data_IF_338193290690
#
_entry.id   IF_338193290690
#
_cell.length_a   1.000
_cell.length_b   1.000
_cell.length_c   1.000
_cell.angle_alpha   90.00
_cell.angle_beta   90.00
_cell.angle_gamma   90.00
#
_symmetry.space_group_name_H-M   'P 1'
#
loop_
_entity.id
_entity.type
_entity.pdbx_description
1 polymer ?
#
# COMPACT_ATOMS: atom_id res chain seq x y z
N UNK A 1 14.67 9.53 98.60
CA UNK A 1 15.89 8.40 98.67
C UNK A 1 15.65 7.20 98.21
N UNK A 2 16.56 6.14 98.17
CA UNK A 2 16.24 5.21 97.26
C UNK A 2 15.11 4.66 95.90
N UNK A 3 15.21 4.32 95.11
CA UNK A 3 16.52 3.18 94.99
C UNK A 3 16.13 1.49 95.40
N UNK A 4 15.72 0.52 94.32
CA UNK A 4 15.85 0.79 93.12
C UNK A 4 14.38 0.46 92.37
N UNK A 5 14.27 -0.87 91.55
CA UNK A 5 14.96 -1.48 90.52
C UNK A 5 14.64 -2.27 89.14
N UNK A 6 15.42 -2.89 88.47
CA UNK A 6 14.92 -2.78 87.23
C UNK A 6 14.08 -4.38 86.79
N UNK A 7 12.95 -4.46 86.14
CA UNK A 7 12.75 -5.81 85.49
C UNK A 7 12.36 -5.40 84.04
N UNK A 8 13.10 -6.00 82.70
CA UNK A 8 12.52 -5.99 81.65
C UNK A 8 11.21 -7.53 81.11
N UNK A 9 10.55 -6.61 80.40
CA UNK A 9 10.11 -7.79 79.42
C UNK A 9 10.24 -7.42 77.82
N UNK A 10 10.86 -8.11 77.09
CA UNK A 10 11.42 -7.84 75.42
C UNK A 10 9.90 -8.38 74.17
N UNK A 11 9.73 -7.36 73.81
CA UNK A 11 8.45 -8.01 72.85
C UNK A 11 8.86 -7.85 71.74
N UNK A 12 9.15 -8.71 70.76
CA UNK A 12 9.34 -8.98 69.43
C UNK A 12 8.21 -8.18 68.68
N UNK A 13 8.38 -7.07 68.17
CA UNK A 13 7.20 -6.89 67.27
C UNK A 13 7.96 -7.61 66.07
N UNK A 14 7.10 -7.86 65.24
CA UNK A 14 6.76 -8.63 63.65
C UNK A 14 6.35 -7.53 62.91
N UNK A 15 7.16 -6.39 62.33
CA UNK A 15 7.88 -5.88 61.43
C UNK A 15 7.27 -6.64 59.85
N UNK A 16 6.05 -6.62 59.38
CA UNK A 16 5.37 -7.23 58.17
C UNK A 16 5.62 -5.96 57.10
N UNK A 17 6.72 -6.32 56.41
CA UNK A 17 7.14 -6.02 55.53
C UNK A 17 6.20 -6.48 54.13
N UNK A 18 4.87 -6.00 54.22
CA UNK A 18 3.77 -5.96 52.52
C UNK A 18 4.85 -5.04 51.46
N UNK A 19 6.03 -5.61 51.02
CA UNK A 19 6.00 -5.10 49.65
C UNK A 19 4.55 -5.34 48.55
N UNK A 20 4.83 -4.25 47.69
CA UNK A 20 3.44 -4.26 47.04
C UNK A 20 3.73 -4.36 45.44
N UNK A 21 3.74 -5.72 45.19
CA UNK A 21 3.96 -6.58 43.96
C UNK A 21 3.32 -6.26 42.81
N UNK A 22 4.47 -4.41 42.40
CA UNK A 22 3.87 -4.10 40.85
C UNK A 22 4.61 -5.11 40.28
N UNK A 23 3.45 -5.66 39.69
CA UNK A 23 3.48 -6.54 38.58
C UNK A 23 3.28 -5.52 37.64
N UNK A 24 4.94 -5.66 36.99
CA UNK A 24 5.09 -5.03 35.69
C UNK A 24 5.03 -5.46 34.27
N UNK A 25 3.50 -4.87 33.96
CA UNK A 25 3.23 -5.59 32.43
C UNK A 25 4.57 -5.62 31.64
N UNK A 26 5.39 -6.31 31.00
CA UNK A 26 6.18 -6.17 30.03
C UNK A 26 5.23 -6.49 29.09
N UNK A 27 5.16 -5.00 28.23
CA UNK A 27 5.02 -4.95 26.85
C UNK A 27 5.39 -5.49 26.34
N UNK A 28 6.14 -6.72 25.78
CA UNK A 28 6.67 -7.41 24.85
C UNK A 28 6.95 -6.72 23.29
N UNK A 29 7.54 -5.77 23.08
CA UNK A 29 7.32 -5.20 21.93
C UNK A 29 7.08 -6.04 20.52
N UNK A 30 6.15 -6.03 19.78
CA UNK A 30 5.64 -6.96 18.57
C UNK A 30 7.04 -6.75 17.67
N UNK A 31 7.58 -7.80 17.93
CA UNK A 31 9.14 -8.30 16.96
C UNK A 31 8.40 -8.01 15.55
N UNK A 32 9.09 -7.28 14.73
CA UNK A 32 9.34 -6.53 13.30
C UNK A 32 9.13 -7.90 12.36
N UNK A 33 8.02 -8.52 11.54
CA UNK A 33 8.41 -9.52 11.48
C UNK A 33 8.52 -9.10 9.23
N UNK A 34 8.97 -10.24 8.36
CA UNK A 34 9.00 -10.30 7.15
C UNK A 34 8.20 -11.57 6.35
N UNK A 35 8.04 -10.93 4.70
CA UNK A 35 7.34 -12.37 3.77
C UNK A 35 8.33 -13.31 3.32
N UNK A 36 8.38 -14.31 3.94
CA UNK A 36 8.93 -15.65 3.55
C UNK A 36 10.89 -14.93 3.43
N UNK A 37 11.35 -15.33 2.59
CA UNK A 37 12.77 -15.00 1.86
C UNK A 37 12.92 -13.25 2.13
N UNK A 38 11.98 -12.60 2.10
CA UNK A 38 12.34 -11.05 1.84
C UNK A 38 13.34 -10.55 3.66
N UNK A 39 14.26 -10.25 2.95
CA UNK A 39 15.29 -9.59 4.62
C UNK A 39 14.29 -8.30 4.92
N UNK A 40 14.54 -8.00 6.17
CA UNK A 40 13.94 -6.63 6.80
C UNK A 40 14.49 -5.45 6.32
N UNK A 41 15.74 -5.38 5.48
CA UNK A 41 16.30 -4.57 4.96
C UNK A 41 15.26 -4.40 3.45
N UNK A 42 14.86 -5.10 2.65
CA UNK A 42 13.83 -4.65 1.83
C UNK A 42 12.57 -4.69 2.31
N UNK A 43 11.78 -5.47 3.48
CA UNK A 43 10.63 -5.45 3.52
C UNK A 43 10.16 -5.38 5.20
N UNK A 44 9.66 -4.98 6.02
CA UNK A 44 8.77 -5.75 7.09
C UNK A 44 7.92 -5.06 8.06
N UNK A 45 7.16 -5.40 8.14
CA UNK A 45 5.86 -5.42 9.19
C UNK A 45 5.59 -5.74 10.59
N UNK A 46 4.68 -4.32 10.85
CA UNK A 46 4.58 -4.80 12.35
C UNK A 46 2.80 -5.01 13.18
N UNK A 47 2.01 -6.66 13.13
CA UNK A 47 1.14 -6.90 13.44
C UNK A 47 0.49 -6.06 14.83
N UNK A 48 -0.68 -5.78 14.52
CA UNK A 48 -0.97 -4.57 15.51
C UNK A 48 -2.13 -5.45 16.49
N UNK A 49 -3.03 -4.65 17.08
CA UNK A 49 -3.89 -5.71 18.33
C UNK A 49 -4.82 -6.97 17.07
N UNK A 50 -4.44 -7.96 16.40
CA UNK A 50 -4.81 -9.15 15.94
C UNK A 50 -6.25 -10.06 16.37
N UNK A 51 -7.38 -10.14 15.99
CA UNK A 51 -7.92 -11.24 16.61
C UNK A 51 -8.73 -12.09 15.41
N UNK A 52 -8.50 -13.40 15.06
CA UNK A 52 -8.47 -14.25 14.07
C UNK A 52 -10.41 -15.19 15.36
N UNK A 53 -10.87 -15.05 14.03
CA UNK A 53 -12.13 -15.97 14.51
C UNK A 53 -12.05 -16.79 12.42
N UNK A 54 -11.63 -17.85 12.87
CA UNK A 54 -11.96 -18.93 11.65
C UNK A 54 -11.31 -18.02 10.25
N UNK A 55 -12.71 -18.21 8.82
CA UNK A 55 -11.62 -17.82 8.08
C UNK A 55 -11.95 -15.72 7.96
N UNK A 56 -11.51 -15.61 9.21
CA UNK A 56 -11.54 -13.97 9.30
C UNK A 56 -10.80 -13.09 10.49
N UNK A 57 -9.89 -12.07 9.86
CA UNK A 57 -8.64 -11.52 10.60
C UNK A 57 -9.40 -10.18 10.47
N UNK A 58 -9.25 -9.86 12.26
CA UNK A 58 -9.60 -8.46 12.21
C UNK A 58 -8.28 -7.51 13.16
N UNK A 59 -7.95 -6.20 12.68
CA UNK A 59 -6.49 -6.14 13.20
C UNK A 59 -6.78 -4.37 13.23
N UNK A 60 -6.13 -3.97 14.48
CA UNK A 60 -6.36 -2.67 14.41
C UNK A 60 -4.63 -2.19 14.64
N UNK A 61 -4.37 -1.01 14.50
CA UNK A 61 -2.75 -0.50 14.29
C UNK A 61 -1.32 -1.18 13.63
N UNK A 62 -1.94 -2.19 12.40
CA UNK A 62 -1.01 -2.67 11.73
C UNK A 62 -0.21 -1.21 11.27
N UNK A 63 1.39 -1.84 10.92
CA UNK A 63 2.10 -1.16 10.48
C UNK A 63 3.22 -2.28 9.43
N UNK A 64 3.73 -1.23 8.18
CA UNK A 64 4.52 -1.87 7.37
C UNK A 64 5.56 -1.02 6.84
N UNK A 65 6.92 -1.61 6.53
CA UNK A 65 7.96 -0.08 6.12
C UNK A 65 8.87 -0.68 5.04
N UNK A 66 9.51 -0.12 3.87
CA UNK A 66 9.86 -0.59 2.98
C UNK A 66 11.63 -0.62 3.01
N UNK A 67 11.97 -1.18 3.91
CA UNK A 67 13.34 -0.62 4.22
C UNK A 67 13.94 0.53 4.60
N UNK A 68 14.98 1.08 4.05
CA UNK A 68 15.71 2.29 4.59
C UNK A 68 15.26 3.60 3.18
N UNK A 69 14.28 3.03 2.61
CA UNK A 69 13.18 4.65 1.75
C UNK A 69 12.95 5.64 2.35
N UNK A 70 12.38 5.45 3.92
CA UNK A 70 11.44 6.01 4.27
C UNK A 70 9.98 6.42 4.27
N UNK A 71 9.67 4.99 2.97
CA UNK A 71 8.20 5.20 2.90
C UNK A 71 7.60 3.86 4.07
N UNK A 72 7.01 4.09 4.60
CA UNK A 72 5.77 3.53 5.42
C UNK A 72 4.25 3.80 5.28
N UNK A 73 3.85 2.83 5.74
CA UNK A 73 2.56 1.85 5.79
C UNK A 73 1.94 1.88 7.06
N UNK A 74 0.88 2.72 7.32
CA UNK A 74 -0.06 2.25 8.91
C UNK A 74 -1.92 2.29 8.60
N UNK A 75 -2.33 1.22 9.31
CA UNK A 75 -3.73 1.17 9.03
C UNK A 75 -4.39 1.57 10.32
N UNK A 76 -5.10 2.19 11.07
CA UNK A 76 -5.80 2.06 12.02
C UNK A 76 -6.78 1.11 12.29
N UNK A 77 -7.10 0.16 11.15
CA UNK A 77 -8.24 -0.63 11.33
C UNK A 77 -8.04 -1.96 10.05
N UNK A 78 -7.69 -3.02 9.85
CA UNK A 78 -8.33 -3.89 9.22
C UNK A 78 -8.99 -5.02 9.53
N UNK A 79 -9.72 -5.55 8.41
CA UNK A 79 -10.99 -6.45 8.40
C UNK A 79 -10.35 -7.55 6.99
N UNK A 80 -9.93 -8.75 6.93
CA UNK A 80 -9.53 -9.41 6.39
C UNK A 80 -10.27 -10.90 6.15
N UNK A 81 -11.19 -11.37 5.33
CA UNK A 81 -11.71 -12.02 4.94
C UNK A 81 -11.71 -13.55 3.95
N UNK A 82 -11.30 -14.31 3.91
CA UNK A 82 -11.38 -15.54 2.87
C UNK A 82 -12.59 -16.04 2.53
N UNK A 83 -13.33 -15.40 1.03
CA UNK A 83 -14.78 -16.10 1.52
C UNK A 83 -15.01 -17.47 0.90
N UNK A 84 -13.56 -18.08 0.46
CA UNK A 84 -13.60 -19.66 0.25
C UNK A 84 -13.11 -20.40 1.31
N UNK A 85 -12.62 -20.12 2.43
CA UNK A 85 -12.42 -20.66 3.99
C UNK A 85 -11.33 -21.56 3.32
N UNK A 86 -10.09 -21.52 2.46
CA UNK A 86 -9.20 -22.35 2.30
C UNK A 86 -7.83 -21.58 3.33
N UNK A 87 -8.14 -20.54 3.74
CA UNK A 87 -6.91 -19.66 4.30
C UNK A 87 -6.97 -19.62 5.69
N UNK A 88 -6.50 -19.91 6.19
CA UNK A 88 -6.37 -19.48 7.73
C UNK A 88 -5.58 -18.34 8.48
N UNK A 89 -5.57 -17.96 9.30
CA UNK A 89 -5.80 -16.48 9.96
C UNK A 89 -4.51 -16.49 10.32
N UNK A 90 -3.06 -17.11 10.22
CA UNK A 90 -1.99 -16.74 10.08
C UNK A 90 -1.49 -16.11 8.57
N UNK A 91 -2.48 -17.03 7.57
CA UNK A 91 -1.99 -16.86 6.21
C UNK A 91 -3.07 -15.24 6.09
N UNK A 92 -3.78 -15.09 6.10
CA UNK A 92 -4.55 -14.01 6.19
C UNK A 92 -3.35 -12.62 6.84
N UNK A 93 -2.88 -12.78 7.52
CA UNK A 93 -1.86 -12.26 8.13
C UNK A 93 -0.83 -12.00 7.05
N UNK A 94 -0.62 -12.75 6.20
CA UNK A 94 0.58 -12.88 5.28
C UNK A 94 -0.25 -12.01 4.18
N UNK A 95 -1.14 -12.30 4.00
CA UNK A 95 -1.83 -11.71 2.88
C UNK A 95 -2.14 -10.22 2.52
N UNK A 96 -2.81 -10.03 4.15
CA UNK A 96 -2.57 -8.32 4.65
C UNK A 96 -0.98 -7.73 4.27
N UNK A 97 0.16 -8.52 4.81
CA UNK A 97 1.57 -8.11 5.05
C UNK A 97 2.06 -7.73 3.25
N UNK A 98 1.23 -9.02 2.48
CA UNK A 98 1.99 -8.94 0.96
C UNK A 98 1.35 -7.68 0.03
N UNK A 99 -0.07 -7.66 0.62
CA UNK A 99 -0.71 -6.15 0.05
C UNK A 99 -0.34 -4.66 0.16
N UNK A 100 0.00 -4.55 1.65
CA UNK A 100 0.67 -3.97 2.59
C UNK A 100 2.21 -3.59 1.57
N UNK A 101 3.51 -4.32 0.97
CA UNK A 101 4.18 -4.58 0.28
C UNK A 101 3.67 -4.45 -0.85
N UNK A 102 2.53 -4.63 -1.49
CA UNK A 102 2.11 -4.36 -3.05
C UNK A 102 2.13 -2.75 -2.99
N UNK A 103 1.29 -2.42 -1.89
CA UNK A 103 1.26 -0.33 -2.21
C UNK A 103 2.86 0.09 -1.72
N UNK A 104 3.44 -0.58 -1.17
CA UNK A 104 4.86 0.53 -0.72
C UNK A 104 5.71 0.25 -2.03
N UNK A 105 5.62 -1.05 -2.67
CA UNK A 105 5.92 -0.75 -3.67
C UNK A 105 5.89 -0.26 -4.94
N UNK A 106 4.48 0.00 -5.09
CA UNK A 106 4.14 0.82 -6.12
C UNK A 106 4.29 2.25 -6.04
N UNK A 107 4.28 3.23 -4.71
CA UNK A 107 3.99 3.66 -4.06
C UNK A 107 6.14 4.32 -4.36
N UNK A 108 6.61 3.62 -4.62
CA UNK A 108 8.22 4.18 -4.01
C UNK A 108 8.32 3.86 -6.11
N UNK A 109 7.13 3.10 -6.95
CA UNK A 109 7.54 3.39 -8.04
C UNK A 109 8.88 2.62 -8.66
N UNK A 110 9.09 1.53 -8.07
CA UNK A 110 9.64 0.01 -8.12
C UNK A 110 10.05 -1.10 -7.25
N UNK A 111 11.03 -1.87 -6.69
CA UNK A 111 11.56 -2.69 -6.35
C UNK A 111 12.99 -1.82 -5.82
N UNK A 112 13.34 -1.43 -4.46
CA UNK A 112 14.36 -1.50 -3.48
C UNK A 112 15.49 -2.42 -4.16
N UNK A 113 16.65 -1.87 -4.15
CA UNK A 113 18.03 -2.59 -4.50
C UNK A 113 18.08 -3.78 -3.65
N UNK A 114 17.95 -4.27 -1.98
CA UNK A 114 17.75 -4.72 -1.51
C UNK A 114 17.00 -6.14 -1.55
N UNK A 115 15.56 -5.57 -2.39
CA UNK A 115 14.82 -6.63 -2.92
C UNK A 115 14.67 -7.01 -4.42
N UNK A 116 15.73 -6.65 -4.88
CA UNK A 116 15.55 -6.80 -6.44
C UNK A 116 15.87 -8.54 -6.79
N UNK A 117 16.36 -9.06 -5.67
CA UNK A 117 16.78 -10.48 -6.20
C UNK A 117 15.84 -11.32 -5.39
N UNK A 118 14.37 -10.93 -5.42
CA UNK A 118 13.38 -12.11 -4.00
C UNK A 118 12.44 -12.03 -5.15
N UNK A 119 11.79 -13.41 -5.38
CA UNK A 119 10.37 -13.61 -5.81
C UNK A 119 9.10 -12.88 -5.47
N UNK A 120 8.68 -12.75 -5.85
CA UNK A 120 7.04 -11.99 -5.31
C UNK A 120 6.58 -12.79 -3.84
N UNK A 121 6.23 -12.38 -3.08
CA UNK A 121 6.75 -12.91 -1.60
C UNK A 121 4.59 -13.75 -1.95
N UNK A 122 4.13 -14.64 -1.04
CA UNK A 122 3.02 -15.24 -1.00
C UNK A 122 1.56 -15.49 -2.23
N UNK A 123 2.51 -15.32 -3.41
CA UNK A 123 1.59 -15.56 -4.54
C UNK A 123 0.87 -17.17 -4.53
N UNK A 124 1.23 -18.10 -4.09
CA UNK A 124 0.61 -19.33 -3.61
C UNK A 124 -0.62 -19.65 -2.63
N UNK A 125 -0.68 -18.52 -1.78
CA UNK A 125 -1.54 -17.98 -0.60
C UNK A 125 -2.68 -17.10 -1.64
N UNK A 126 -2.22 -16.21 -2.14
CA UNK A 126 -3.23 -15.45 -2.29
C UNK A 126 -3.95 -16.14 -3.83
N UNK A 127 -3.67 -17.57 -4.23
CA UNK A 127 -4.64 -17.98 -5.29
C UNK A 127 -5.50 -19.64 -4.74
N UNK A 128 -5.13 -19.64 -3.62
CA UNK A 128 -5.55 -20.66 -2.83
C UNK A 128 -7.09 -19.86 -2.42
N UNK A 129 -7.18 -18.85 -1.42
CA UNK A 129 -8.47 -18.46 -0.93
C UNK A 129 -9.40 -17.56 -2.61
N UNK A 130 -10.08 -16.85 -1.54
CA UNK A 130 -10.71 -15.41 -2.16
C UNK A 130 -11.07 -14.36 -1.14
N UNK A 131 -9.85 -13.25 -0.73
CA UNK A 131 -9.87 -12.56 0.28
C UNK A 131 -10.33 -11.24 -0.03
N UNK A 132 -11.04 -10.70 0.46
CA UNK A 132 -11.76 -9.65 0.96
C UNK A 132 -10.99 -8.80 2.14
N UNK A 133 -10.35 -7.78 1.67
CA UNK A 133 -9.90 -6.66 2.50
C UNK A 133 -9.88 -5.70 2.87
N UNK A 134 -10.28 -5.02 3.98
CA UNK A 134 -10.78 -3.69 4.19
C UNK A 134 -9.54 -3.34 4.97
N UNK A 135 -9.62 -1.74 4.63
CA UNK A 135 -8.73 -0.99 5.28
C UNK A 135 -9.23 0.50 5.89
N UNK A 136 -9.51 0.87 6.80
CA UNK A 136 -9.52 2.29 7.32
C UNK A 136 -8.37 2.68 8.14
N UNK A 137 -8.48 4.23 8.21
CA UNK A 137 -7.75 5.00 8.63
C UNK A 137 -6.27 5.05 8.00
N UNK A 138 -6.04 5.29 6.89
CA UNK A 138 -4.60 4.83 5.87
C UNK A 138 -3.99 5.68 6.37
N UNK A 139 -2.57 5.79 6.23
CA UNK A 139 -1.33 6.75 6.00
C UNK A 139 -0.25 6.33 5.90
N UNK A 140 -0.18 6.44 4.43
CA UNK A 140 1.20 5.93 3.53
C UNK A 140 2.62 7.16 3.65
N UNK A 141 3.31 7.16 4.23
CA UNK A 141 4.29 8.12 4.47
C UNK A 141 5.36 7.82 3.27
N UNK A 142 6.11 8.85 3.24
CA UNK A 142 7.51 9.03 1.91
C UNK A 142 7.86 10.20 2.41
N UNK A 143 9.74 10.14 1.80
CA UNK A 143 10.02 11.34 2.87
C UNK A 143 9.84 12.68 1.81
N UNK A 144 9.54 13.52 3.15
CA UNK A 144 8.42 14.96 3.03
C UNK A 144 7.19 14.85 2.58
N UNK A 145 6.82 13.80 2.99
CA UNK A 145 5.52 13.55 1.67
C UNK A 145 4.69 12.60 3.01
N UNK A 146 2.84 12.55 3.48
CA UNK A 146 2.10 11.94 3.73
C UNK A 146 1.16 12.28 2.96
N UNK A 147 0.53 10.63 2.72
CA UNK A 147 -0.42 10.29 1.82
C UNK A 147 -1.53 9.87 2.70
N UNK A 148 -2.70 10.15 2.71
CA UNK A 148 -3.87 9.75 3.80
C UNK A 148 -4.97 8.93 2.94
N UNK A 149 -5.64 8.07 3.43
CA UNK A 149 -7.12 7.77 2.91
C UNK A 149 -8.05 6.88 3.83
N UNK A 150 -9.21 7.76 3.97
CA UNK A 150 -10.22 7.13 4.86
C UNK A 150 -10.42 6.02 5.03
N UNK A 151 -11.15 5.12 3.58
CA UNK A 151 -10.93 3.39 3.21
C UNK A 151 -10.41 3.46 2.06
N UNK A 152 -9.72 1.78 2.35
CA UNK A 152 -9.77 1.19 0.80
C UNK A 152 -10.24 -0.19 0.75
N UNK A 153 -10.11 -0.66 -0.50
CA UNK A 153 -11.20 -2.13 -0.33
C UNK A 153 -10.28 -2.67 -1.61
N UNK A 154 -10.16 -4.27 -1.04
CA UNK A 154 -9.78 -5.00 -2.73
C UNK A 154 -10.53 -6.25 -2.25
N UNK A 155 -11.13 -6.55 -3.27
CA UNK A 155 -12.14 -8.16 -3.54
C UNK A 155 -11.50 -8.93 -4.57
N UNK A 156 -11.15 -10.14 -4.53
CA UNK A 156 -11.03 -10.74 -5.35
C UNK A 156 -12.36 -11.75 -5.37
N UNK A 157 -12.12 -11.47 -6.75
CA UNK A 157 -13.53 -12.05 -7.54
C UNK A 157 -13.22 -13.35 -8.36
N UNK A 158 -12.40 -13.66 -8.48
CA UNK A 158 -11.45 -14.57 -8.83
C UNK A 158 -10.27 -15.22 -8.92
N UNK A 159 -9.93 -16.28 -8.88
CA UNK A 159 -8.20 -16.63 -8.82
C UNK A 159 -7.51 -17.96 -9.74
N UNK A 160 -8.84 -17.98 -10.72
CA UNK A 160 -8.14 -19.56 -11.19
C UNK A 160 -9.13 -19.15 -12.73
N UNK A 161 -8.57 -19.02 -14.00
CA UNK A 161 -6.91 -19.12 -14.30
C UNK A 161 -6.14 -18.17 -13.92
N UNK A 162 -6.40 -16.69 -13.81
CA UNK A 162 -5.95 -15.95 -13.19
C UNK A 162 -6.51 -15.63 -12.21
N UNK A 163 -5.75 -13.94 -11.47
CA UNK A 163 -6.67 -13.54 -10.50
C UNK A 163 -7.28 -12.24 -10.84
N UNK A 164 -8.14 -12.19 -10.40
CA UNK A 164 -9.52 -10.50 -10.26
C UNK A 164 -9.69 -10.18 -9.44
N UNK A 165 -9.43 -9.29 -9.23
CA UNK A 165 -9.19 -8.40 -8.00
C UNK A 165 -10.13 -6.92 -8.60
N UNK A 166 -11.13 -6.65 -7.68
CA UNK A 166 -11.62 -5.20 -7.88
C UNK A 166 -11.49 -4.50 -6.45
N UNK A 167 -10.66 -3.30 -6.62
CA UNK A 167 -10.34 -1.98 -5.92
C UNK A 167 -10.77 -0.93 -5.88
N UNK A 168 -11.37 -0.43 -4.51
CA UNK A 168 -11.72 1.09 -4.25
C UNK A 168 -10.82 1.62 -3.17
N UNK A 169 -10.63 3.07 -3.19
CA UNK A 169 -9.97 3.94 -2.15
C UNK A 169 -10.34 5.21 -2.15
N UNK A 170 -11.12 5.82 -0.80
CA UNK A 170 -11.91 6.82 -0.55
C UNK A 170 -11.51 7.76 0.76
N UNK A 171 -11.69 8.88 -0.01
CA UNK A 171 -11.13 10.11 0.87
C UNK A 171 -9.69 10.25 0.99
N UNK A 172 -8.96 9.86 0.03
CA UNK A 172 -7.43 10.06 -0.11
C UNK A 172 -7.01 11.65 -0.44
N UNK A 173 -5.79 11.86 0.12
CA UNK A 173 -5.45 13.66 0.11
C UNK A 173 -4.40 13.41 0.63
N UNK A 174 -3.31 14.12 0.29
CA UNK A 174 -2.13 14.55 0.64
C UNK A 174 -2.55 15.93 0.74
N UNK A 175 -1.82 16.52 2.10
CA UNK A 175 -1.82 18.07 2.22
C UNK A 175 -0.89 18.78 0.99
N UNK A 176 -1.14 20.03 0.16
CA UNK A 176 -0.21 20.65 -0.71
C UNK A 176 -0.12 20.35 -2.08
N UNK A 177 -0.78 18.71 -2.39
CA UNK A 177 -0.42 18.29 -3.28
C UNK A 177 -2.15 17.72 -4.05
N UNK A 178 -2.69 19.13 -4.84
CA UNK A 178 -3.95 18.79 -5.47
C UNK A 178 -4.04 18.13 -6.50
N UNK A 179 -3.20 17.16 -7.19
CA UNK A 179 -2.58 16.11 -8.12
C UNK A 179 -3.46 14.84 -7.38
N UNK A 180 -3.80 14.46 -6.13
CA UNK A 180 -3.81 13.48 -5.49
C UNK A 180 -5.55 13.06 -5.87
N UNK A 181 -6.16 11.93 -6.28
CA UNK A 181 -7.34 12.19 -6.43
C UNK A 181 -8.44 11.74 -4.96
N UNK A 182 -9.42 12.23 -4.57
CA UNK A 182 -9.97 12.08 -3.75
C UNK A 182 -10.94 10.35 -3.56
N UNK A 183 -10.92 9.96 -4.70
CA UNK A 183 -10.87 8.82 -5.02
C UNK A 183 -10.88 8.04 -6.14
N UNK A 184 -10.47 6.50 -6.17
CA UNK A 184 -9.84 5.44 -6.91
C UNK A 184 -10.56 4.61 -6.81
N UNK A 185 -10.78 3.53 -8.41
CA UNK A 185 -11.44 2.35 -8.18
C UNK A 185 -11.31 1.60 -9.47
N UNK A 186 -11.17 0.46 -9.57
CA UNK A 186 -11.60 -0.52 -10.74
C UNK A 186 -11.10 -1.62 -10.25
N UNK A 187 -10.91 -2.40 -11.91
CA UNK A 187 -10.47 -3.87 -11.96
C UNK A 187 -9.45 -4.17 -12.40
N UNK A 188 -8.99 -5.04 -11.67
CA UNK A 188 -7.54 -5.65 -12.40
C UNK A 188 -7.44 -6.79 -12.50
N UNK A 189 -6.60 -7.49 -13.82
CA UNK A 189 -6.59 -9.31 -13.69
C UNK A 189 -4.85 -9.36 -13.36
N UNK A 190 -4.92 -10.51 -13.18
CA UNK A 190 -3.14 -10.53 -13.36
C UNK A 190 -2.76 -12.38 -12.90
N UNK A 191 -1.88 -12.64 -13.81
CA UNK A 191 -1.64 -14.01 -13.92
C UNK A 191 -0.65 -14.26 -12.96
N UNK A 192 -1.03 -15.15 -12.04
CA UNK A 192 -0.33 -15.07 -10.77
C UNK A 192 1.44 -16.36 -10.90
N UNK A 193 2.47 -15.43 -11.50
CA UNK A 193 3.26 -15.51 -11.28
C UNK A 193 4.85 -14.92 -10.35
N UNK A 194 5.42 -15.68 -9.90
CA UNK A 194 6.19 -15.66 -8.49
C UNK A 194 7.74 -14.55 -9.03
N UNK A 195 7.82 -14.62 -10.30
CA UNK A 195 9.05 -13.80 -11.21
C UNK A 195 8.57 -13.55 -12.41
N UNK A 196 9.82 -12.53 -13.06
CA UNK A 196 8.96 -12.20 -14.14
C UNK A 196 8.91 -12.91 -15.28
N UNK A 197 8.31 -13.00 -16.21
CA UNK A 197 7.24 -11.34 -16.40
C UNK A 197 6.21 -11.60 -15.89
N UNK A 198 5.78 -10.41 -15.37
CA UNK A 198 4.09 -10.15 -14.65
C UNK A 198 3.54 -9.82 -15.81
N UNK A 199 2.00 -10.65 -16.39
CA UNK A 199 1.11 -10.36 -17.05
C UNK A 199 -0.02 -9.28 -15.88
N UNK A 200 -0.67 -8.34 -16.08
CA UNK A 200 -1.39 -7.34 -15.72
C UNK A 200 -2.44 -6.70 -16.89
N UNK A 201 -3.61 -6.94 -16.55
CA UNK A 201 -4.66 -6.25 -17.63
C UNK A 201 -5.19 -5.48 -16.24
N UNK A 202 -5.73 -4.03 -16.59
CA UNK A 202 -6.65 -3.39 -15.89
C UNK A 202 -7.77 -3.07 -17.24
N UNK A 203 -9.38 -3.44 -16.39
CA UNK A 203 -10.53 -3.49 -17.29
C UNK A 203 -11.01 -2.39 -17.42
N UNK A 204 -10.68 -1.65 -16.46
CA UNK A 204 -11.05 -0.31 -15.72
C UNK A 204 -10.02 0.59 -14.68
N UNK A 205 -9.74 1.39 -15.11
CA UNK A 205 -9.55 2.12 -13.88
C UNK A 205 -10.08 3.56 -13.69
N UNK A 206 -10.80 4.17 -12.51
CA UNK A 206 -11.53 5.35 -12.57
C UNK A 206 -10.91 6.23 -11.19
N UNK A 207 -10.52 7.45 -11.24
CA UNK A 207 -10.30 8.21 -10.47
C UNK A 207 -10.62 9.53 -10.38
N UNK A 208 -10.98 10.30 -9.45
CA UNK A 208 -11.77 11.44 -9.78
C UNK A 208 -10.96 12.45 -8.87
N UNK A 209 -10.67 13.66 -9.49
CA UNK A 209 -9.79 14.65 -8.89
C UNK A 209 -10.27 16.09 -9.29
N UNK A 210 -10.49 16.67 -8.47
CA UNK A 210 -11.18 18.08 -8.03
C UNK A 210 -12.35 18.50 -9.46
N UNK A 211 -12.90 17.45 -9.86
CA UNK A 211 -14.09 17.49 -10.87
C UNK A 211 -13.76 17.12 -12.19
N UNK A 212 -12.73 16.91 -12.11
CA UNK A 212 -11.70 16.07 -13.08
C UNK A 212 -12.21 14.39 -12.77
N UNK A 213 -12.53 13.90 -14.13
CA UNK A 213 -12.03 12.34 -14.03
C UNK A 213 -11.65 11.99 -15.00
N UNK A 214 -10.39 11.01 -14.39
CA UNK A 214 -9.19 10.29 -14.97
C UNK A 214 -10.34 8.94 -14.93
N UNK A 215 -9.54 8.19 -16.77
CA UNK A 215 -10.04 7.00 -16.62
C UNK A 215 -8.99 6.30 -17.61
N UNK A 216 -8.95 4.98 -17.30
CA UNK A 216 -7.79 4.07 -18.06
C UNK A 216 -8.31 2.75 -18.33
N UNK A 217 -7.39 1.97 -19.09
CA UNK A 217 -7.78 0.53 -19.28
C UNK A 217 -6.43 0.31 -20.01
N UNK A 218 -6.43 -0.82 -20.53
CA UNK A 218 -5.19 -2.01 -20.83
C UNK A 218 -4.55 -2.87 -20.57
N UNK A 219 -3.35 -3.21 -20.49
CA UNK A 219 -2.34 -4.33 -20.35
C UNK A 219 -1.12 -4.12 -19.82
N UNK A 220 0.02 -4.81 -19.65
CA UNK A 220 1.20 -4.54 -19.06
C UNK A 220 1.91 -6.15 -18.96
N UNK A 221 2.79 -6.10 -19.68
CA UNK A 221 3.63 -7.28 -19.44
C UNK A 221 4.70 -7.22 -18.76
N UNK A 222 5.12 -6.80 -17.57
CA UNK A 222 6.19 -6.14 -16.84
C UNK A 222 7.06 -7.24 -16.72
N UNK A 223 8.42 -7.38 -17.90
CA UNK A 223 9.61 -8.24 -17.28
C UNK A 223 10.66 -7.56 -16.38
N UNK A 224 11.62 -8.61 -16.21
CA UNK A 224 13.19 -8.04 -15.06
C UNK A 224 13.36 -7.05 -15.68
N UNK A 225 13.26 -6.04 -17.03
CA UNK A 225 14.15 -5.26 -17.23
C UNK A 225 12.86 -4.15 -18.63
N UNK A 226 13.30 -3.00 -18.32
CA UNK A 226 12.23 -2.36 -19.39
C UNK A 226 12.84 -2.26 -20.52
N UNK A 227 14.00 -2.78 -21.23
CA UNK A 227 14.00 -3.03 -22.77
C UNK A 227 13.07 -4.08 -22.93
N UNK A 228 12.51 -5.41 -22.01
CA UNK A 228 12.36 -6.60 -22.37
C UNK A 228 10.83 -6.60 -22.18
N UNK A 229 10.33 -5.75 -21.14
CA UNK A 229 8.68 -5.32 -20.71
C UNK A 229 8.16 -4.43 -22.24
N UNK A 230 6.80 -4.81 -22.06
CA UNK A 230 5.38 -3.93 -22.94
C UNK A 230 4.78 -3.83 -22.49
N UNK A 231 3.71 -3.07 -23.42
CA UNK A 231 2.41 -2.50 -22.57
C UNK A 231 1.52 -1.96 -23.82
N UNK A 232 0.04 -2.02 -23.54
CA UNK A 232 -0.60 -1.07 -24.21
C UNK A 232 -1.59 -0.71 -22.88
N UNK A 233 -1.83 0.79 -22.97
CA UNK A 233 -2.51 1.58 -21.95
C UNK A 233 -3.28 2.63 -22.56
N UNK A 234 -4.77 3.11 -22.12
CA UNK A 234 -5.63 3.70 -22.48
C UNK A 234 -5.58 4.37 -21.19
N UNK A 235 -5.80 5.97 -20.99
CA UNK A 235 -6.07 7.32 -20.09
C UNK A 235 -6.86 8.05 -21.03
N UNK A 236 -7.72 8.95 -20.49
CA UNK A 236 -8.28 9.79 -20.36
C UNK A 236 -8.57 10.69 -19.57
N UNK A 237 -8.62 11.85 -19.67
CA UNK A 237 -9.13 12.98 -18.46
C UNK A 237 -10.13 13.90 -18.99
N UNK A 238 -10.92 14.15 -18.09
CA UNK A 238 -11.99 15.24 -18.53
C UNK A 238 -11.61 16.15 -17.94
N UNK A 239 -12.27 17.78 -18.15
CA UNK A 239 -12.02 18.81 -17.79
C UNK A 239 -10.76 19.03 -17.41
N UNK A 240 -9.52 18.66 -18.30
CA UNK A 240 -7.84 18.85 -18.19
C UNK A 240 -7.54 20.45 -17.88
N UNK A 241 -7.98 21.01 -18.59
CA UNK A 241 -8.07 22.52 -18.93
C UNK A 241 -8.12 22.97 -16.73
N UNK A 242 -9.32 23.01 -16.69
CA UNK A 242 -9.59 23.82 -15.23
C UNK A 242 -8.60 23.04 -14.54
N UNK A 243 -8.52 22.02 -14.55
CA UNK A 243 -7.22 20.89 -13.60
C UNK A 243 -6.02 22.07 -13.70
N UNK A 244 -5.06 21.82 -14.81
CA UNK A 244 -4.17 22.74 -15.14
C UNK A 244 -4.28 23.70 -14.12
N UNK A 245 -5.06 24.78 -14.75
CA UNK A 245 -5.08 26.28 -14.39
C UNK A 245 -5.23 26.30 -12.72
N UNK A 246 -5.85 25.20 -11.85
CA UNK A 246 -5.82 25.24 -10.66
C UNK A 246 -4.58 24.55 -9.94
N UNK A 247 -4.14 23.43 -10.81
CA UNK A 247 -2.77 23.23 -10.30
C UNK A 247 -1.50 24.43 -10.64
N UNK A 248 -1.57 24.96 -11.54
CA UNK A 248 -1.00 25.95 -12.15
C UNK A 248 -0.54 27.41 -10.05
N UNK A 249 -1.54 27.14 -9.66
CA UNK A 249 -1.37 28.13 -8.04
C UNK A 249 -0.63 27.50 -6.84
N UNK A 250 -0.05 26.05 -7.33
CA UNK A 250 -0.08 25.13 -6.10
C UNK A 250 1.31 23.93 -6.49
N UNK A 251 1.00 24.02 -8.04
CA UNK A 251 2.97 22.95 -8.06
C UNK A 251 3.53 23.58 -9.28
N UNK A 252 4.77 23.11 -8.64
CA UNK A 252 5.53 23.86 -9.84
C UNK A 252 5.49 24.39 -11.69
N UNK A 253 5.97 25.15 -12.05
CA UNK A 253 5.87 25.82 -13.35
C UNK A 253 6.12 24.45 -14.41
N UNK A 254 7.41 24.35 -13.78
CA UNK A 254 7.97 22.83 -14.77
C UNK A 254 6.42 21.88 -14.89
N UNK A 255 5.83 21.38 -13.52
CA UNK A 255 4.67 20.43 -13.55
C UNK A 255 3.49 20.52 -14.51
N UNK A 256 3.30 22.15 -14.13
CA UNK A 256 2.10 23.03 -14.90
C UNK A 256 2.37 22.63 -16.71
N UNK A 257 3.48 22.78 -17.15
CA UNK A 257 4.57 23.14 -18.06
C UNK A 257 4.21 21.24 -18.80
N UNK A 258 4.68 20.59 -18.34
CA UNK A 258 4.19 19.05 -18.25
C UNK A 258 3.03 18.64 -18.52
N UNK A 259 2.19 19.42 -17.88
CA UNK A 259 0.48 18.92 -18.06
C UNK A 259 0.29 20.04 -19.40
N UNK A 260 0.43 20.95 -19.90
CA UNK A 260 0.03 21.48 -20.89
C UNK A 260 0.67 20.91 -22.39
N UNK A 261 1.58 20.33 -21.95
CA UNK A 261 2.22 19.46 -23.06
C UNK A 261 1.66 18.19 -23.17
N UNK A 262 1.33 17.33 -22.12
CA UNK A 262 -0.04 16.19 -22.15
C UNK A 262 -1.09 16.65 -22.69
N UNK A 263 -1.70 17.77 -22.32
CA UNK A 263 -2.75 18.47 -22.89
C UNK A 263 -2.96 18.51 -24.62
N UNK A 264 -1.64 18.98 -25.09
CA UNK A 264 -1.82 19.20 -26.16
C UNK A 264 -0.93 18.06 -27.03
N UNK A 265 -0.77 16.80 -26.29
CA UNK A 265 -0.26 16.19 -27.30
C UNK A 265 -1.54 14.71 -27.37
N UNK A 266 -2.67 15.25 -26.45
CA UNK A 266 -3.66 14.02 -26.38
C UNK A 266 -4.85 14.38 -27.48
N UNK A 267 -5.79 13.34 -27.64
CA UNK A 267 -6.69 13.03 -28.86
C UNK A 267 -8.23 13.69 -27.74
N UNK A 268 -8.77 14.57 -29.00
CA UNK A 268 -10.63 14.78 -28.60
C UNK A 268 -11.23 13.57 -28.79
N UNK A 269 -11.72 13.20 -27.47
CA UNK A 269 -12.70 12.38 -27.34
C UNK A 269 -14.43 12.34 -27.19
N UNK A 270 -14.76 13.59 -26.68
CA UNK A 270 -15.64 14.04 -26.03
C UNK A 270 -15.65 15.55 -25.94
N UNK A 271 -16.99 15.72 -25.04
CA UNK A 271 -17.10 17.52 -24.88
C UNK A 271 -16.05 17.35 -23.17
N UNK A 272 -15.05 17.82 -23.60
CA UNK A 272 -14.03 18.39 -22.54
C UNK A 272 -13.21 17.16 -22.11
N UNK A 273 -13.48 15.90 -23.10
CA UNK A 273 -12.14 15.12 -22.65
C UNK A 273 -11.35 14.57 -23.61
N UNK A 274 -9.80 14.91 -22.73
CA UNK A 274 -8.78 14.30 -23.48
C UNK A 274 -7.98 13.14 -23.56
N UNK A 275 -7.77 12.43 -24.22
CA UNK A 275 -6.91 10.99 -24.14
C UNK A 275 -5.73 10.67 -24.81
N UNK A 276 -4.94 9.33 -24.53
CA UNK A 276 -3.58 9.05 -25.00
C UNK A 276 -3.68 7.29 -25.13
N UNK A 277 -3.45 7.00 -26.03
CA UNK A 277 -2.97 5.32 -26.29
C UNK A 277 -1.25 5.62 -25.78
N UNK A 278 -0.89 4.85 -24.81
CA UNK A 278 0.33 5.33 -24.31
C UNK A 278 0.73 3.18 -24.70
N UNK A 279 2.05 3.68 -25.74
CA UNK A 279 2.33 1.83 -25.82
C UNK A 279 4.41 1.85 -25.69
N UNK A 280 4.19 0.89 -24.45
CA UNK A 280 5.62 0.39 -24.21
C UNK A 280 6.17 -0.73 -25.34
N UNK A 281 6.86 -0.90 -26.17
CA UNK A 281 8.12 -1.73 -26.90
C UNK A 281 9.12 -1.69 -26.92
N UNK A 282 9.71 -2.93 -26.50
CA UNK A 282 11.35 -2.63 -26.62
C UNK A 282 11.99 -1.43 -25.99
N UNK A 283 11.74 -0.93 -24.65
CA UNK A 283 12.26 -0.03 -23.82
C UNK A 283 11.97 1.24 -24.86
N UNK A 284 11.17 1.61 -25.71
CA UNK A 284 10.62 2.43 -26.14
C UNK A 284 8.99 3.09 -26.21
N UNK A 285 8.53 3.61 -25.57
CA UNK A 285 7.26 4.38 -25.13
C UNK A 285 6.89 5.75 -26.32
N UNK A 286 5.75 4.94 -26.59
CA UNK A 286 4.99 6.18 -28.02
C UNK A 286 3.54 7.13 -26.83
N UNK A 287 3.30 7.74 -27.46
CA UNK A 287 2.20 8.45 -26.75
C UNK A 287 1.34 8.53 -28.08
N UNK A 288 0.04 8.07 -28.62
CA UNK A 288 -0.93 8.75 -29.65
C UNK A 288 -0.42 8.22 -30.94
N UNK A 289 0.82 7.17 -30.94
CA UNK A 289 2.05 6.83 -32.06
C UNK A 289 3.27 7.40 -32.34
N UNK A 290 3.05 8.61 -31.36
CA UNK A 290 4.40 9.70 -31.54
C UNK A 290 5.38 8.58 -30.33
N UNK A 291 6.64 8.33 -30.92
CA UNK A 291 7.76 8.32 -30.02
C UNK A 291 8.16 9.13 -28.89
N UNK A 292 8.38 9.37 -27.90
CA UNK A 292 8.70 9.36 -27.00
C UNK A 292 10.30 9.31 -26.53
N UNK A 293 11.50 10.53 -26.21
CA UNK A 293 12.97 10.00 -26.38
C UNK A 293 12.49 10.17 -24.32
N UNK A 294 12.56 9.02 -24.14
CA UNK A 294 12.54 8.92 -22.38
C UNK A 294 14.10 8.64 -22.44
N UNK A 295 14.73 9.18 -21.49
CA UNK A 295 15.86 9.31 -20.68
C UNK A 295 15.52 8.16 -19.64
N UNK A 296 15.76 6.45 -19.67
CA UNK A 296 15.85 5.96 -18.76
C UNK A 296 16.70 5.88 -17.65
N UNK A 297 16.35 6.44 -16.71
CA UNK A 297 17.70 6.53 -15.35
C UNK A 297 18.26 5.13 -15.02
N UNK A 298 19.84 5.35 -15.38
CA UNK A 298 20.35 4.60 -14.63
C UNK A 298 20.21 4.10 -13.52
#
# INVERSE_FOLDING_TARGET
>A
MTSTTSQHRIALFRSSLLLPLMGALAVTPALADTLGDLPASCFSYEPGQAHVSGNTLTERDFSAKLGSTGYALKVGNVTLKDASGHVGGDDLGKIQATAAYGVLVAHYHGLPAACAHHSFPNVTLLVAGQPDLQWGQIRLDRPGHNLTARSAHLETLQTTPKMVVRFSAQGLHEPNHPLVPSQASGVFTFTPNPNPPFDVSFDHVNAVMDGSRITGSGHVLAASNFPSSSGEMHVSITNIGPLIDKASHVVPATTTGALVIARMMGKSEGPDQTGWDVTLHNGKVRINSIKIPIAVGK
#
